data_IF_162104791292
#
_entry.id   IF_162104791292
#
_cell.length_a   1.000
_cell.length_b   1.000
_cell.length_c   1.000
_cell.angle_alpha   90.00
_cell.angle_beta   90.00
_cell.angle_gamma   90.00
#
_symmetry.space_group_name_H-M   'P 1'
#
loop_
_entity.id
_entity.type
_entity.pdbx_description
1 polymer ?
#
# COMPACT_ATOMS: atom_id res chain seq x y z
N UNK A 1 10.14 -19.80 -58.02
CA UNK A 1 9.64 -20.57 -57.21
C UNK A 1 10.33 -20.53 -55.38
N UNK A 2 11.68 -21.07 -55.91
CA UNK A 2 12.28 -20.96 -54.46
C UNK A 2 12.31 -19.67 -53.46
N UNK A 3 12.72 -18.55 -54.14
CA UNK A 3 12.36 -17.32 -53.16
C UNK A 3 11.26 -16.88 -52.40
N UNK A 4 10.29 -17.52 -52.66
CA UNK A 4 8.94 -17.22 -52.34
C UNK A 4 8.53 -18.09 -51.43
N UNK A 5 8.92 -19.53 -51.01
CA UNK A 5 9.18 -20.65 -50.18
C UNK A 5 9.84 -19.86 -48.90
N UNK A 6 11.07 -19.12 -49.00
CA UNK A 6 11.91 -18.75 -48.24
C UNK A 6 11.78 -17.70 -47.50
N UNK A 7 10.45 -16.58 -48.20
CA UNK A 7 9.90 -15.76 -47.20
C UNK A 7 8.64 -16.02 -46.89
N UNK A 8 8.33 -16.96 -47.22
CA UNK A 8 7.25 -17.35 -46.43
C UNK A 8 7.43 -17.91 -44.84
N UNK A 9 8.49 -19.07 -44.87
CA UNK A 9 9.16 -20.18 -43.82
C UNK A 9 9.76 -18.66 -42.85
N UNK A 10 10.37 -17.44 -43.45
CA UNK A 10 10.89 -16.87 -42.80
C UNK A 10 9.18 -15.73 -41.65
N UNK A 11 8.06 -15.35 -42.83
CA UNK A 11 7.39 -14.81 -42.05
C UNK A 11 6.51 -15.82 -40.93
N UNK A 12 6.69 -17.09 -41.39
CA UNK A 12 5.71 -18.18 -40.29
C UNK A 12 6.80 -18.33 -38.76
N UNK A 13 8.08 -18.36 -39.37
CA UNK A 13 9.02 -18.83 -38.01
C UNK A 13 9.33 -17.04 -37.18
N UNK A 14 8.83 -15.73 -37.99
CA UNK A 14 8.88 -14.68 -37.37
C UNK A 14 7.39 -14.88 -36.17
N UNK A 15 6.47 -14.95 -36.67
CA UNK A 15 5.18 -15.43 -36.25
C UNK A 15 5.33 -16.06 -34.88
N UNK A 16 5.96 -17.60 -34.93
CA UNK A 16 6.19 -18.24 -33.82
C UNK A 16 7.01 -17.45 -32.82
N UNK A 17 7.85 -16.39 -33.08
CA UNK A 17 8.47 -15.69 -32.42
C UNK A 17 7.61 -14.71 -30.68
N UNK A 18 6.71 -14.43 -31.85
CA UNK A 18 5.66 -13.78 -30.85
C UNK A 18 5.05 -14.24 -30.04
N UNK A 19 4.72 -15.47 -29.99
CA UNK A 19 3.57 -15.82 -29.03
C UNK A 19 4.47 -16.21 -27.81
N UNK A 20 5.95 -16.14 -27.76
CA UNK A 20 6.59 -16.64 -26.60
C UNK A 20 7.03 -15.16 -25.88
N UNK A 21 6.27 -13.98 -26.32
CA UNK A 21 6.43 -13.33 -25.38
C UNK A 21 6.03 -13.46 -24.06
N UNK A 22 6.38 -13.11 -22.78
CA UNK A 22 5.85 -13.38 -21.57
C UNK A 22 5.35 -12.44 -21.43
N UNK A 23 3.61 -12.50 -20.91
CA UNK A 23 2.90 -11.45 -20.87
C UNK A 23 3.35 -10.03 -19.46
N UNK A 24 3.90 -9.19 -19.40
CA UNK A 24 4.07 -8.47 -18.48
C UNK A 24 2.80 -8.29 -17.85
N UNK A 25 2.58 -8.70 -16.92
CA UNK A 25 1.81 -8.06 -16.02
C UNK A 25 1.89 -6.80 -15.05
N UNK A 26 1.29 -5.38 -16.09
CA UNK A 26 1.21 -4.14 -15.37
C UNK A 26 0.60 -4.15 -14.54
N UNK A 27 0.78 -3.34 -13.00
CA UNK A 27 0.05 -3.32 -11.96
C UNK A 27 -1.22 -2.39 -12.37
N UNK A 28 -2.28 -2.79 -12.15
CA UNK A 28 -3.47 -2.08 -12.10
C UNK A 28 -3.41 -1.05 -11.30
N UNK A 29 -3.64 0.41 -12.15
CA UNK A 29 -3.57 1.19 -12.27
C UNK A 29 -4.54 2.37 -11.44
N UNK A 30 -6.08 1.54 -11.41
CA UNK A 30 -6.85 1.93 -10.44
C UNK A 30 -6.73 1.51 -9.21
N UNK A 31 -6.52 0.33 -9.18
CA UNK A 31 -6.00 -0.04 -7.69
C UNK A 31 -5.20 0.55 -6.88
N UNK A 32 -3.82 0.89 -7.72
CA UNK A 32 -2.77 1.98 -7.02
C UNK A 32 -3.83 2.66 -6.84
N UNK A 33 -3.96 3.64 -7.44
CA UNK A 33 -4.46 4.81 -6.90
C UNK A 33 -5.75 5.11 -6.16
N UNK A 34 -6.11 3.53 -6.11
CA UNK A 34 -7.55 3.61 -4.69
C UNK A 34 -6.61 3.36 -3.63
N UNK A 35 -6.20 2.64 -3.69
CA UNK A 35 -4.79 2.24 -2.49
C UNK A 35 -3.98 2.96 -1.83
N UNK A 36 -3.68 4.57 -2.94
CA UNK A 36 -2.91 5.23 -2.47
C UNK A 36 -3.95 6.63 -1.61
N UNK A 37 -5.15 6.51 -2.48
CA UNK A 37 -6.11 7.42 -1.33
C UNK A 37 -6.74 6.95 -0.47
N UNK A 38 -5.76 5.80 0.23
CA UNK A 38 -7.03 5.53 1.13
C UNK A 38 -5.58 5.51 2.11
N UNK A 39 -4.18 6.10 2.42
CA UNK A 39 -3.34 6.34 3.28
C UNK A 39 -3.13 7.74 3.88
N UNK A 40 -3.25 7.94 4.97
CA UNK A 40 -3.05 9.03 5.58
C UNK A 40 -1.34 9.08 6.50
N UNK A 41 -0.89 10.10 7.05
CA UNK A 41 0.34 10.49 7.97
C UNK A 41 -0.63 9.79 9.27
N UNK A 42 0.07 9.40 10.17
CA UNK A 42 -0.37 9.72 11.68
C UNK A 42 0.71 10.83 12.45
N UNK A 43 0.97 11.76 12.92
CA UNK A 43 1.74 12.76 13.26
C UNK A 43 1.42 12.51 14.60
N UNK A 44 2.58 13.48 15.35
CA UNK A 44 3.17 13.15 16.69
C UNK A 44 4.42 14.20 17.44
N UNK A 45 4.27 14.61 18.57
CA UNK A 45 5.32 15.21 18.89
C UNK A 45 6.29 14.77 19.85
N UNK A 46 7.73 14.28 19.87
CA UNK A 46 8.15 13.25 21.09
C UNK A 46 8.25 14.36 22.32
N UNK A 47 8.23 14.19 23.36
CA UNK A 47 8.52 14.82 24.52
C UNK A 47 9.93 15.86 24.15
N UNK A 48 10.87 15.61 23.50
CA UNK A 48 12.25 16.26 23.38
C UNK A 48 11.38 17.35 22.40
N UNK A 49 10.28 17.33 21.63
CA UNK A 49 10.06 18.07 20.43
C UNK A 49 9.94 17.86 19.27
N UNK A 50 10.81 16.57 18.98
CA UNK A 50 11.20 16.50 17.66
C UNK A 50 10.01 15.44 17.19
N UNK A 51 9.67 15.32 15.70
CA UNK A 51 8.63 14.88 15.02
C UNK A 51 8.69 13.65 15.19
N UNK A 52 7.53 12.92 16.00
CA UNK A 52 6.41 11.43 15.52
C UNK A 52 5.79 11.00 14.42
N UNK A 53 6.20 10.46 13.65
CA UNK A 53 5.66 9.82 12.10
C UNK A 53 5.42 8.83 11.75
N UNK A 54 4.32 7.96 11.44
CA UNK A 54 4.16 6.85 10.95
C UNK A 54 2.95 7.07 9.92
N UNK A 55 2.69 5.75 9.21
CA UNK A 55 1.35 5.79 8.43
C UNK A 55 0.14 5.29 8.80
N UNK A 56 -0.81 5.31 8.42
CA UNK A 56 -2.31 4.93 9.03
C UNK A 56 -3.13 4.73 7.21
N UNK A 57 -4.13 3.70 7.52
CA UNK A 57 -4.63 2.99 6.57
C UNK A 57 -6.30 3.69 7.10
N UNK A 58 -7.32 4.13 5.72
CA UNK A 58 -8.67 4.35 6.21
C UNK A 58 -9.33 3.33 5.77
N UNK A 59 -9.92 2.22 7.02
CA UNK A 59 -10.13 1.12 7.25
C UNK A 59 -12.05 1.47 7.23
N UNK A 60 -12.47 2.36 7.39
CA UNK A 60 -13.59 2.69 7.37
C UNK A 60 -13.55 4.68 7.53
N UNK A 61 -15.09 5.27 7.02
CA UNK A 61 -14.49 6.76 7.26
C UNK A 61 -14.09 7.31 8.02
N UNK A 62 -14.43 6.95 9.36
CA UNK A 62 -14.16 6.98 10.99
C UNK A 62 -12.96 6.50 11.36
N UNK A 63 -12.47 5.58 10.79
CA UNK A 63 -11.55 4.86 10.96
C UNK A 63 -10.29 4.81 10.63
N UNK A 64 -8.99 4.67 10.85
CA UNK A 64 -7.77 4.24 10.78
C UNK A 64 -6.92 3.57 11.38
N UNK A 65 -6.50 2.25 10.36
CA UNK A 65 -5.37 1.20 11.40
C UNK A 65 -4.13 1.71 11.00
N UNK A 66 -3.04 1.48 12.19
CA UNK A 66 -2.03 1.55 12.19
C UNK A 66 -1.31 0.96 13.20
N UNK A 67 0.63 1.14 13.31
CA UNK A 67 0.79 0.55 14.69
C UNK A 67 1.04 1.14 15.66
N UNK A 68 0.86 0.12 16.36
CA UNK A 68 0.68 1.06 18.06
C UNK A 68 1.81 1.59 18.71
N UNK A 69 2.82 1.08 18.76
CA UNK A 69 3.98 1.92 18.47
C UNK A 69 4.54 3.31 18.35
N UNK A 70 3.53 3.59 17.29
CA UNK A 70 3.61 5.33 16.98
C UNK A 70 3.47 6.43 18.30
N UNK A 71 2.36 5.65 18.95
CA UNK A 71 1.68 5.95 20.24
C UNK A 71 2.07 6.20 21.39
N UNK A 72 3.75 5.45 21.41
CA UNK A 72 4.38 5.22 22.42
C UNK A 72 5.12 6.40 22.85
N UNK A 73 5.53 7.56 22.04
CA UNK A 73 6.21 8.86 22.08
C UNK A 73 5.41 9.91 21.71
N UNK A 74 4.37 10.00 21.26
CA UNK A 74 3.82 11.32 21.33
C UNK A 74 2.43 10.79 22.30
N UNK A 75 2.22 12.21 23.04
CA UNK A 75 0.94 12.61 23.63
C UNK A 75 -0.44 12.88 23.29
N UNK A 76 -0.30 13.63 21.69
CA UNK A 76 -1.58 13.97 21.03
C UNK A 76 -0.86 14.12 20.22
N UNK A 77 -1.28 12.71 19.33
CA UNK A 77 -1.32 13.02 17.90
C UNK A 77 -2.45 12.98 17.03
N UNK A 78 -2.25 13.00 15.94
CA UNK A 78 -3.32 13.73 14.95
C UNK A 78 -2.89 12.78 13.32
N UNK A 79 -4.48 12.73 12.75
CA UNK A 79 -4.04 12.54 11.75
C UNK A 79 -3.78 13.50 10.60
N UNK A 80 -3.40 13.08 9.26
CA UNK A 80 -2.83 14.33 8.52
C UNK A 80 -2.77 13.16 7.02
N UNK A 81 -3.08 14.42 6.20
CA UNK A 81 -2.87 14.43 4.53
C UNK A 81 -2.46 15.51 3.92
N UNK A 82 -1.21 15.87 3.81
CA UNK A 82 -0.69 16.64 3.10
C UNK A 82 -0.55 17.98 4.08
N UNK A 83 -1.46 19.02 4.23
CA UNK A 83 -1.33 20.34 5.23
C UNK A 83 -2.89 19.89 5.79
N UNK A 84 -4.11 19.52 5.30
CA UNK A 84 -5.42 18.80 6.26
C UNK A 84 -5.00 17.95 7.45
N UNK A 85 -5.08 18.26 8.68
CA UNK A 85 -5.50 17.67 9.95
C UNK A 85 -7.00 17.05 10.22
N UNK A 86 -7.06 16.45 10.91
CA UNK A 86 -7.71 15.62 11.70
C UNK A 86 -7.60 15.10 12.96
N UNK A 87 -8.26 15.28 14.02
CA UNK A 87 -8.35 14.99 15.56
C UNK A 87 -8.42 13.63 15.82
N UNK A 88 -7.68 12.76 16.86
CA UNK A 88 -7.81 11.41 17.17
C UNK A 88 -8.58 11.56 18.53
N UNK A 89 -10.17 10.91 18.29
CA UNK A 89 -10.85 11.00 18.98
C UNK A 89 -11.14 9.46 20.03
N UNK A 90 -10.55 8.78 19.51
CA UNK A 90 -10.17 6.86 20.66
C UNK A 90 -9.08 6.08 19.83
N UNK A 91 -8.24 5.51 20.76
CA UNK A 91 -7.26 4.72 19.94
C UNK A 91 -7.99 2.97 21.01
N UNK A 92 -8.19 2.02 19.72
CA UNK A 92 -8.56 0.77 20.36
C UNK A 92 -7.52 -0.04 20.01
N UNK A 93 -6.35 -0.59 20.93
CA UNK A 93 -5.05 -1.18 21.07
C UNK A 93 -4.87 -2.55 21.32
N UNK A 94 -4.61 -3.36 19.84
CA UNK A 94 -3.98 -4.39 20.06
C UNK A 94 -2.55 -4.44 20.34
N UNK A 95 -2.33 -4.47 21.56
CA UNK A 95 -0.75 -4.43 22.15
C UNK A 95 0.40 -5.81 21.46
N UNK A 96 -0.41 -6.74 21.20
CA UNK A 96 0.38 -7.88 21.15
C UNK A 96 0.54 -7.94 19.80
N UNK A 97 -0.52 -7.69 18.81
CA UNK A 97 0.12 -7.63 17.54
C UNK A 97 1.00 -6.19 16.96
N UNK A 98 0.46 -5.38 17.78
CA UNK A 98 1.35 -3.98 17.22
C UNK A 98 0.19 -2.94 16.40
N UNK A 99 -1.14 -3.60 16.67
CA UNK A 99 -2.28 -2.65 15.69
C UNK A 99 -3.19 -2.10 16.54
N UNK A 100 -3.21 -0.71 15.82
CA UNK A 100 -3.97 0.20 16.47
C UNK A 100 -5.03 1.03 15.80
N UNK A 101 -6.45 0.92 16.04
CA UNK A 101 -7.97 1.53 15.79
C UNK A 101 -7.33 2.54 16.10
N UNK A 102 -7.50 3.31 15.35
CA UNK A 102 -7.74 4.94 15.28
C UNK A 102 -9.00 5.58 15.05
N UNK A 103 -9.87 6.60 15.68
CA UNK A 103 -10.79 6.79 15.49
C UNK A 103 -10.98 8.20 15.40
N UNK A 104 -11.69 8.54 14.33
CA UNK A 104 -11.27 10.36 14.33
C UNK A 104 -13.19 11.11 14.29
N UNK A 105 -13.60 12.19 13.68
CA UNK A 105 -14.45 12.35 12.38
C UNK A 105 -13.94 12.10 11.06
N UNK A 106 -15.62 11.89 10.45
CA UNK A 106 -15.66 11.51 9.05
C UNK A 106 -14.30 12.48 8.11
N UNK A 107 -13.47 11.17 8.04
CA UNK A 107 -12.55 11.61 7.03
C UNK A 107 -12.56 11.76 5.35
N UNK A 108 -12.33 12.64 4.86
CA UNK A 108 -12.60 12.92 3.39
C UNK A 108 -12.19 12.04 2.21
N UNK A 109 -11.97 11.11 2.91
CA UNK A 109 -11.00 10.33 1.96
C UNK A 109 -11.58 8.60 1.65
N UNK A 110 -11.55 8.24 0.69
CA UNK A 110 -11.52 7.06 1.05
C UNK A 110 -11.05 5.68 1.33
N UNK A 111 -12.19 4.88 1.88
CA UNK A 111 -11.62 3.32 2.90
C UNK A 111 -10.92 2.67 2.11
N UNK A 112 -9.99 2.20 2.17
CA UNK A 112 -9.17 1.00 1.13
C UNK A 112 -9.84 0.07 0.84
N UNK A 113 -9.67 -0.82 0.03
CA UNK A 113 -10.45 -1.85 -0.72
C UNK A 113 -9.55 -3.07 0.25
N UNK A 114 -10.63 -3.54 1.55
CA UNK A 114 -9.36 -4.58 2.25
C UNK A 114 -9.22 -6.30 1.01
N UNK A 115 -8.41 -7.39 0.78
CA UNK A 115 -8.71 -8.48 0.31
C UNK A 115 -8.69 -9.72 1.50
N UNK A 116 -8.44 -10.44 0.78
CA UNK A 116 -7.91 -11.64 1.46
C UNK A 116 -6.40 -12.66 1.64
N UNK A 117 -5.87 -12.40 2.75
CA UNK A 117 -4.49 -12.93 2.93
C UNK A 117 -4.30 -14.26 2.71
N UNK A 118 -5.95 -15.01 2.35
CA UNK A 118 -5.79 -16.36 2.02
C UNK A 118 -5.52 -16.87 0.43
N UNK A 119 -5.48 -15.75 -0.20
CA UNK A 119 -5.42 -15.74 -1.50
C UNK A 119 -4.34 -14.93 -1.81
N UNK A 120 -3.35 -14.68 -1.35
CA UNK A 120 -2.04 -14.73 -0.88
C UNK A 120 -1.31 -15.45 -1.66
N UNK A 121 0.15 -15.57 -2.47
CA UNK A 121 1.11 -16.42 -3.03
C UNK A 121 2.17 -15.64 -2.47
N UNK A 122 3.70 -16.58 -2.59
CA UNK A 122 4.95 -16.39 -2.30
C UNK A 122 5.05 -16.33 -4.00
N UNK A 123 5.76 -15.19 -4.02
CA UNK A 123 6.39 -14.82 -5.52
C UNK A 123 5.35 -13.55 -5.77
N UNK A 124 4.58 -13.57 -5.52
CA UNK A 124 3.49 -12.53 -5.77
C UNK A 124 3.57 -10.94 -5.87
N UNK A 125 3.52 -10.28 -6.91
CA UNK A 125 3.72 -8.82 -7.21
C UNK A 125 2.68 -8.14 -5.96
N UNK A 126 3.95 -7.48 -4.71
CA UNK A 126 3.54 -6.33 -4.20
C UNK A 126 3.55 -4.93 -3.77
N UNK A 127 2.60 -4.06 -3.93
CA UNK A 127 3.22 -2.70 -3.51
C UNK A 127 2.78 -2.15 -1.74
N UNK A 128 4.14 -1.60 -1.32
CA UNK A 128 4.09 -1.14 -0.36
C UNK A 128 3.77 0.54 -0.12
N UNK A 129 3.12 1.05 0.30
CA UNK A 129 2.54 2.71 0.39
C UNK A 129 2.16 3.17 1.67
N UNK A 130 3.25 4.36 1.93
CA UNK A 130 3.38 4.61 3.70
C UNK A 130 4.06 6.25 3.33
N UNK A 131 4.01 6.44 4.40
CA UNK A 131 5.14 7.77 4.87
C UNK A 131 6.59 7.68 5.78
N UNK A 132 7.00 7.78 4.21
CA UNK A 132 8.74 7.74 5.28
C UNK A 132 8.88 9.04 5.13
N UNK A 133 10.32 8.96 6.15
CA UNK A 133 10.65 10.12 5.96
C UNK A 133 10.12 11.07 6.35
N UNK A 134 8.91 11.27 6.81
CA UNK A 134 7.79 12.15 7.08
C UNK A 134 7.64 12.99 6.30
N UNK A 135 7.59 12.02 4.53
CA UNK A 135 7.36 13.11 3.72
C UNK A 135 5.83 13.45 3.16
N UNK A 136 5.13 14.28 3.14
CA UNK A 136 3.72 14.41 3.16
C UNK A 136 2.93 13.99 2.35
N UNK A 137 3.12 13.57 0.98
CA UNK A 137 2.78 12.45 0.25
C UNK A 137 3.55 10.79 0.45
N UNK A 138 2.41 10.14 0.42
CA UNK A 138 2.56 8.62 0.71
C UNK A 138 3.87 8.28 -0.82
N UNK A 139 4.85 7.54 -0.20
CA UNK A 139 5.72 7.19 -1.04
C UNK A 139 5.69 5.52 -1.52
N UNK A 140 5.71 5.17 -2.43
CA UNK A 140 5.37 3.64 -3.24
C UNK A 140 6.57 2.59 -3.26
N UNK A 141 6.47 1.70 -2.87
CA UNK A 141 7.66 0.27 -2.83
C UNK A 141 7.23 -0.64 -3.35
N UNK A 142 7.97 -0.95 -4.50
CA UNK A 142 7.02 -2.23 -5.31
C UNK A 142 8.31 -3.52 -5.00
N UNK A 143 7.58 -4.43 -4.49
CA UNK A 143 8.39 -5.83 -4.44
C UNK A 143 7.42 -7.25 -4.92
N UNK A 144 7.97 -8.25 -4.08
CA UNK A 144 7.48 -9.69 -4.08
C UNK A 144 7.21 -10.17 -3.12
N UNK A 145 5.90 -10.89 -2.29
CA UNK A 145 6.00 -12.13 -1.40
C UNK A 145 6.74 -13.01 -0.92
N UNK A 146 7.46 -12.92 -0.49
CA UNK A 146 8.72 -13.69 0.65
C UNK A 146 8.25 -15.57 0.86
N UNK A 147 7.26 -14.68 2.01
CA UNK A 147 6.78 -16.01 2.40
C UNK A 147 5.54 -15.25 3.57
N UNK A 148 4.49 -16.51 3.75
CA UNK A 148 3.39 -16.19 4.43
C UNK A 148 3.47 -17.11 5.49
N UNK A 149 2.69 -16.71 6.53
CA UNK A 149 2.87 -17.37 7.74
C UNK A 149 1.55 -17.04 8.50
N UNK A 150 1.04 -18.16 9.30
CA UNK A 150 -0.48 -17.96 9.74
C UNK A 150 -0.55 -17.06 10.62
N UNK A 151 -1.20 -16.09 10.63
CA UNK A 151 -1.98 -15.17 11.98
C UNK A 151 -2.54 -16.14 12.76
N UNK A 152 -1.70 -16.10 13.73
CA UNK A 152 -2.07 -16.89 14.97
C UNK A 152 -1.41 -18.35 14.97
#
# INVERSE_FOLDING_TARGET
MYRLKSSLNLVVSSLLFLTLIPTAQAFDREKLLGSFFSIVMIRGHNSDGSLAYGSGVIVEPTKVLTNCHIFRQTKEPWISRGEDTFPINNVQADRYHDLCLVTSESLPFPAAQIGSVNTMKKGAEIVAIGHSSASPAPITSIGTIKSIYPYD
#
